data_IF_406242003719
#
_entry.id   IF_406242003719
#
_cell.length_a   1.000
_cell.length_b   1.000
_cell.length_c   1.000
_cell.angle_alpha   90.00
_cell.angle_beta   90.00
_cell.angle_gamma   90.00
#
_symmetry.space_group_name_H-M   'P 1'
#
loop_
_entity.id
_entity.type
_entity.pdbx_description
1 polymer ?
#
# COMPACT_ATOMS: atom_id res chain seq x y z
N UNK A 1 -8.70 -10.33 -5.13
CA UNK A 1 -8.78 -10.49 -6.31
C UNK A 1 -7.07 -10.56 -6.70
N UNK A 2 -7.36 -10.98 -8.20
CA UNK A 2 -5.40 -11.33 -8.86
C UNK A 2 -5.58 -10.25 -9.65
N UNK A 3 -4.72 -9.41 -10.42
CA UNK A 3 -4.26 -8.76 -11.56
C UNK A 3 -3.21 -9.81 -12.29
N UNK A 4 -3.13 -9.25 -13.68
CA UNK A 4 -1.98 -9.30 -14.53
C UNK A 4 -2.17 -8.67 -15.49
N UNK A 5 -0.61 -8.04 -16.03
CA UNK A 5 -0.73 -7.18 -17.12
C UNK A 5 0.84 -7.47 -17.26
N UNK A 6 1.34 -7.08 -18.67
CA UNK A 6 2.76 -7.01 -19.00
C UNK A 6 3.34 -5.62 -18.67
N UNK A 7 4.75 -5.64 -17.92
CA UNK A 7 5.40 -4.81 -17.84
C UNK A 7 7.03 -4.66 -18.15
N UNK A 8 7.05 -3.64 -19.26
CA UNK A 8 8.34 -3.86 -19.67
C UNK A 8 8.50 -4.96 -20.87
N UNK A 9 7.06 -5.57 -21.27
CA UNK A 9 6.95 -6.94 -22.41
C UNK A 9 7.25 -8.04 -21.07
N UNK A 10 6.98 -7.88 -20.56
CA UNK A 10 7.09 -9.11 -19.15
C UNK A 10 6.57 -9.31 -18.90
N UNK A 11 5.35 -10.82 -18.37
CA UNK A 11 4.40 -10.58 -17.54
C UNK A 11 4.92 -10.33 -16.05
N UNK A 12 3.54 -9.80 -15.55
CA UNK A 12 3.88 -9.13 -14.05
C UNK A 12 2.23 -9.37 -13.75
N UNK A 13 2.45 -10.22 -12.06
CA UNK A 13 1.33 -11.04 -11.58
C UNK A 13 1.08 -10.60 -10.07
N UNK A 14 0.35 -9.88 -9.69
CA UNK A 14 -0.02 -9.41 -8.31
C UNK A 14 -1.43 -9.98 -8.11
N UNK A 15 -1.17 -10.81 -6.57
CA UNK A 15 -2.85 -11.02 -6.04
C UNK A 15 -2.69 -9.82 -4.76
N UNK A 16 -4.61 -9.86 -4.48
CA UNK A 16 -3.98 -8.66 -3.40
C UNK A 16 -5.83 -8.68 -2.66
N UNK A 17 -5.97 -8.27 -1.12
CA UNK A 17 -6.68 -9.04 -0.64
C UNK A 17 -7.07 -7.29 0.50
N UNK A 18 -8.48 -7.11 0.35
CA UNK A 18 -8.82 -6.06 1.35
C UNK A 18 -8.56 -6.59 2.91
N UNK A 19 -7.91 -6.12 3.52
CA UNK A 19 -8.10 -6.13 4.99
C UNK A 19 -8.89 -5.15 6.28
N UNK A 20 -8.99 -4.01 5.19
CA UNK A 20 -9.63 -2.96 6.01
C UNK A 20 -10.22 -1.48 5.18
N UNK A 21 -11.04 -1.34 5.38
CA UNK A 21 -11.53 0.15 4.47
C UNK A 21 -11.63 1.17 5.38
N UNK A 22 -11.33 2.02 5.01
CA UNK A 22 -11.40 3.61 5.56
C UNK A 22 -11.94 4.64 5.33
N UNK A 23 -12.96 3.82 4.24
CA UNK A 23 -13.94 5.37 3.23
C UNK A 23 -13.21 5.59 2.12
N UNK A 24 -11.58 6.77 1.96
CA UNK A 24 -11.17 7.11 1.60
C UNK A 24 -10.00 6.05 0.82
N UNK A 25 -9.55 5.30 1.76
CA UNK A 25 -8.44 4.84 1.56
C UNK A 25 -8.72 3.00 2.22
N UNK A 26 -7.46 2.67 1.69
CA UNK A 26 -8.15 0.60 2.29
C UNK A 26 -6.64 0.14 2.26
N UNK A 27 -6.36 -0.63 3.03
CA UNK A 27 -5.37 -1.05 3.15
C UNK A 27 -5.74 -2.35 3.01
N UNK A 28 -4.27 -3.12 2.14
CA UNK A 28 -4.31 -4.46 1.44
C UNK A 28 -3.33 -5.26 1.84
N UNK A 29 -3.39 -6.75 2.05
CA UNK A 29 -2.16 -7.49 1.29
C UNK A 29 -2.10 -7.95 0.34
N UNK A 30 -0.78 -7.92 0.23
CA UNK A 30 -0.36 -8.01 -1.83
C UNK A 30 0.58 -9.01 -1.18
N UNK A 31 0.12 -10.25 -2.36
CA UNK A 31 1.02 -11.36 -2.72
C UNK A 31 1.61 -11.65 -4.17
N UNK A 32 2.51 -11.23 -4.35
CA UNK A 32 3.77 -11.15 -5.34
C UNK A 32 3.98 -12.68 -6.36
N UNK A 33 3.78 -12.49 -7.49
CA UNK A 33 3.47 -13.95 -7.82
C UNK A 33 4.83 -14.02 -8.77
N UNK A 34 5.14 -12.72 -9.05
CA UNK A 34 6.37 -11.99 -9.78
C UNK A 34 7.10 -10.56 -9.48
N UNK A 35 8.35 -10.88 -9.62
CA UNK A 35 8.73 -8.94 -9.08
C UNK A 35 9.40 -7.79 -9.75
N UNK A 36 8.68 -7.44 -10.79
CA UNK A 36 8.96 -6.69 -11.91
C UNK A 36 8.89 -5.39 -11.10
N UNK A 37 9.61 -4.73 -11.62
CA UNK A 37 10.49 -3.33 -11.13
C UNK A 37 9.28 -2.33 -10.89
N UNK A 38 9.19 -2.00 -9.33
CA UNK A 38 7.74 -1.03 -9.16
C UNK A 38 6.56 -1.48 -9.05
N UNK A 39 6.51 -2.96 -9.33
CA UNK A 39 5.18 -3.64 -9.60
C UNK A 39 3.77 -3.45 -9.14
N UNK A 40 3.57 -3.25 -7.58
CA UNK A 40 2.75 -3.45 -6.89
C UNK A 40 1.81 -1.91 -7.30
N UNK A 41 3.56 -0.91 -7.01
CA UNK A 41 2.91 0.26 -7.48
C UNK A 41 2.49 1.16 -8.64
N UNK A 42 2.95 0.44 -10.01
CA UNK A 42 2.15 0.54 -11.19
C UNK A 42 0.92 -0.66 -11.43
N UNK A 43 0.67 -1.03 -10.40
CA UNK A 43 -0.63 -2.16 -11.06
C UNK A 43 -1.58 -1.39 -10.52
N UNK A 44 -1.50 -1.24 -9.24
CA UNK A 44 -1.96 -0.18 -8.25
C UNK A 44 -2.52 1.28 -9.08
N UNK A 45 -1.90 1.64 -9.92
CA UNK A 45 -2.17 2.87 -10.44
C UNK A 45 -2.82 2.98 -11.82
N UNK A 46 -2.72 1.13 -12.53
CA UNK A 46 -3.46 0.89 -13.42
C UNK A 46 -5.06 0.67 -12.91
N UNK A 47 -5.15 0.24 -12.03
CA UNK A 47 -6.00 -0.02 -11.30
C UNK A 47 -7.42 1.21 -11.22
N UNK A 48 -6.43 2.44 -11.01
CA UNK A 48 -6.86 3.90 -10.78
C UNK A 48 -7.03 4.06 -9.34
N UNK A 49 -5.71 2.92 -8.54
CA UNK A 49 -6.10 3.26 -7.18
C UNK A 49 -4.55 3.05 -6.73
N UNK A 50 -3.76 4.15 -6.69
CA UNK A 50 -2.46 5.00 -6.38
C UNK A 50 -2.02 4.19 -4.89
N UNK A 51 -0.85 3.94 -4.38
CA UNK A 51 -0.53 4.05 -2.85
C UNK A 51 -0.53 5.28 -2.30
N UNK A 52 -1.23 5.40 -1.06
CA UNK A 52 -0.93 6.33 -0.32
C UNK A 52 0.85 7.11 -0.37
N UNK A 53 0.68 8.54 -0.39
CA UNK A 53 2.05 9.31 -0.42
C UNK A 53 3.11 8.56 -1.39
N UNK A 54 2.53 8.39 -2.51
CA UNK A 54 3.67 7.55 -3.28
C UNK A 54 3.81 8.90 -4.66
N UNK A 55 4.73 9.99 -4.06
CA UNK A 55 5.24 10.55 -4.99
C UNK A 55 5.36 10.68 -6.59
N UNK A 56 5.92 9.65 -6.89
CA UNK A 56 6.49 9.06 -8.41
C UNK A 56 4.88 8.53 -9.09
N UNK A 57 3.89 8.10 -8.10
CA UNK A 57 2.71 7.77 -9.10
C UNK A 57 1.62 8.56 -8.83
N UNK A 58 2.22 9.48 -8.24
CA UNK A 58 0.82 10.65 -7.87
C UNK A 58 -0.64 10.37 -6.40
N UNK A 59 0.19 9.46 -5.53
CA UNK A 59 -0.54 9.21 -4.45
C UNK A 59 -0.25 10.20 -3.44
N UNK A 60 0.79 11.04 -3.26
CA UNK A 60 1.11 12.40 -2.25
C UNK A 60 0.52 13.63 -2.34
N UNK A 61 -1.08 13.72 -3.31
CA UNK A 61 -1.80 14.54 -3.69
C UNK A 61 -3.40 13.91 -3.00
N UNK A 62 -4.40 14.40 -2.58
CA UNK A 62 -5.73 14.33 -2.25
C UNK A 62 -6.61 13.83 -2.92
N UNK A 63 -6.64 12.67 -3.32
CA UNK A 63 -7.61 11.98 -4.46
C UNK A 63 -8.76 11.79 -4.26
N UNK A 64 -9.23 11.69 -3.55
CA UNK A 64 -10.47 11.31 -2.70
C UNK A 64 -10.62 12.07 -1.17
N UNK A 65 -12.64 12.53 -1.22
CA UNK A 65 -12.49 13.50 -0.46
C UNK A 65 -12.76 14.59 -0.20
N UNK A 66 -13.11 15.16 0.75
CA UNK A 66 -14.33 16.32 0.90
C UNK A 66 -12.77 17.58 0.64
N UNK A 67 -13.47 18.57 0.69
CA UNK A 67 -12.43 19.63 -0.23
C UNK A 67 -12.99 20.92 1.37
N UNK A 68 -12.82 19.98 2.32
CA UNK A 68 -12.89 21.05 3.84
C UNK A 68 -11.84 20.88 4.32
N UNK A 69 -11.17 22.26 5.37
CA UNK A 69 -10.03 22.45 5.40
C UNK A 69 -9.61 21.58 6.66
N UNK A 70 -10.22 20.88 7.56
CA UNK A 70 -10.30 20.14 8.32
C UNK A 70 -9.52 18.29 7.77
N UNK A 71 -10.20 17.97 6.90
CA UNK A 71 -10.04 17.19 6.01
C UNK A 71 -8.63 17.26 5.03
N UNK A 72 -8.01 18.12 4.88
CA UNK A 72 -6.76 18.28 4.18
C UNK A 72 -6.02 18.23 4.90
N UNK A 73 -6.09 19.51 5.87
CA UNK A 73 -4.93 19.26 7.18
C UNK A 73 -4.74 18.01 8.13
N UNK A 74 -5.42 17.35 8.01
CA UNK A 74 -5.75 16.00 8.18
C UNK A 74 -4.61 14.81 7.84
N UNK A 75 -4.69 14.68 6.19
CA UNK A 75 -4.09 14.25 5.37
C UNK A 75 -3.03 14.72 4.93
N UNK A 76 -2.83 15.80 4.88
CA UNK A 76 -1.49 16.95 5.07
C UNK A 76 -0.80 16.36 6.26
N UNK A 77 -1.05 16.24 7.37
CA UNK A 77 -0.30 15.70 8.22
C UNK A 77 0.11 13.85 8.23
N UNK A 78 -0.84 13.29 8.02
CA UNK A 78 -0.25 12.42 7.43
C UNK A 78 0.56 12.02 6.54
N UNK A 79 0.77 13.10 5.10
CA UNK A 79 1.99 12.86 4.64
C UNK A 79 3.15 13.49 5.06
N UNK A 80 3.08 13.95 6.13
CA UNK A 80 3.85 14.41 6.46
C UNK A 80 4.56 13.38 7.45
N UNK A 81 4.24 12.54 8.28
CA UNK A 81 4.49 11.45 8.99
C UNK A 81 4.98 10.37 7.96
N UNK A 82 4.24 9.81 6.64
CA UNK A 82 4.99 9.19 6.11
C UNK A 82 4.84 9.65 4.82
N UNK A 83 6.37 10.35 4.67
CA UNK A 83 6.79 11.33 3.06
C UNK A 83 7.59 10.02 1.93
N UNK A 84 6.89 8.99 2.24
CA UNK A 84 7.08 7.74 1.02
C UNK A 84 5.87 6.96 0.70
N UNK A 85 5.86 6.31 -0.07
CA UNK A 85 4.87 5.08 -0.90
C UNK A 85 4.45 4.12 0.59
N UNK A 86 3.40 4.09 0.93
CA UNK A 86 2.76 3.49 2.15
C UNK A 86 3.15 1.93 1.64
N UNK A 87 3.94 1.37 1.18
CA UNK A 87 4.49 -0.10 1.08
C UNK A 87 5.21 -0.93 2.01
N UNK A 88 5.28 -2.02 2.35
CA UNK A 88 5.99 -2.67 3.49
C UNK A 88 5.94 -4.22 3.16
N UNK A 89 6.90 -4.55 2.68
CA UNK A 89 7.60 -5.88 2.87
C UNK A 89 7.35 -6.54 4.26
N UNK A 90 6.49 -7.32 4.23
CA UNK A 90 5.96 -7.81 5.34
C UNK A 90 6.92 -9.72 5.89
N UNK A 91 6.30 -10.21 4.66
CA UNK A 91 7.19 -11.66 5.00
C UNK A 91 7.85 -12.03 3.63
N UNK A 92 8.78 -12.70 3.86
CA UNK A 92 9.71 -13.19 2.81
C UNK A 92 9.85 -14.73 3.29
N UNK A 93 9.64 -15.31 1.89
CA UNK A 93 9.62 -16.87 2.26
C UNK A 93 10.37 -17.41 0.93
N UNK A 94 11.30 -18.24 1.44
CA UNK A 94 12.42 -18.89 0.12
C UNK A 94 12.67 -20.24 0.78
N UNK A 95 13.12 -21.38 -0.35
CA UNK A 95 13.54 -22.51 -0.21
C UNK A 95 15.38 -22.22 0.10
N UNK A 96 16.16 -22.29 1.01
CA UNK A 96 17.63 -22.55 1.48
C UNK A 96 18.50 -23.02 0.54
N UNK A 97 19.28 -22.80 -0.23
CA UNK A 97 20.35 -23.36 -1.48
C UNK A 97 20.80 -24.15 -0.70
N UNK A 98 21.20 -24.53 0.78
CA UNK A 98 22.13 -25.71 0.97
C UNK A 98 21.07 -26.53 1.90
N UNK A 99 20.17 -26.51 2.77
CA UNK A 99 19.74 -27.37 3.61
C UNK A 99 18.38 -27.41 2.88
N UNK A 100 17.99 -27.11 1.56
CA UNK A 100 17.08 -27.35 1.10
C UNK A 100 15.42 -27.31 1.34
N UNK A 101 15.17 -26.87 2.63
CA UNK A 101 13.94 -26.39 3.42
C UNK A 101 13.35 -25.03 3.01
N UNK A 102 12.17 -24.84 3.34
CA UNK A 102 11.24 -23.60 3.68
C UNK A 102 11.55 -22.87 4.58
N UNK A 103 12.57 -22.03 4.47
CA UNK A 103 12.33 -20.90 5.58
C UNK A 103 11.39 -18.98 5.17
N UNK A 104 11.14 -18.61 6.36
CA UNK A 104 10.35 -17.67 6.13
C UNK A 104 10.95 -16.77 7.08
N UNK A 105 10.52 -15.33 6.93
CA UNK A 105 10.66 -14.22 7.67
C UNK A 105 9.63 -13.44 7.96
N UNK A 106 9.01 -12.69 8.82
CA UNK A 106 8.36 -12.03 9.30
C UNK A 106 8.85 -10.58 9.69
N UNK A 107 8.19 -9.24 9.23
CA UNK A 107 8.60 -7.96 9.95
C UNK A 107 7.20 -7.50 9.80
N UNK A 108 7.48 -6.36 11.18
CA UNK A 108 6.49 -5.33 11.95
C UNK A 108 6.18 -4.34 10.94
N UNK A 109 5.27 -4.09 10.73
CA UNK A 109 5.03 -2.90 10.10
C UNK A 109 5.62 -1.39 10.76
N UNK A 110 6.23 -1.18 10.46
CA UNK A 110 7.25 0.43 10.44
C UNK A 110 5.92 1.50 10.95
N UNK A 111 6.92 1.90 12.11
CA UNK A 111 5.72 2.92 12.66
C UNK A 111 5.26 3.92 12.20
N UNK A 112 6.21 5.00 11.05
CA UNK A 112 5.45 6.02 10.26
C UNK A 112 4.00 5.33 9.78
N UNK A 113 4.22 3.84 8.65
CA UNK A 113 2.73 3.15 8.19
C UNK A 113 1.56 3.27 9.82
N UNK A 114 2.52 2.39 10.25
CA UNK A 114 1.20 2.16 11.63
C UNK A 114 0.72 3.26 12.20
N UNK A 115 1.27 4.81 12.45
CA UNK A 115 0.99 5.91 12.85
C UNK A 115 -0.52 5.98 11.64
N UNK A 116 -0.37 5.99 10.49
CA UNK A 116 -0.97 6.71 9.53
C UNK A 116 -2.18 5.70 9.19
N UNK A 117 -1.77 4.57 9.80
CA UNK A 117 -3.08 3.60 9.78
C UNK A 117 -4.29 3.87 11.10
N UNK A 118 -3.35 4.03 11.78
CA UNK A 118 -4.20 4.50 13.48
C UNK A 118 -4.98 5.99 13.41
N UNK A 119 -4.16 6.54 12.79
CA UNK A 119 -5.17 7.83 12.40
C UNK A 119 -6.05 7.77 11.52
N UNK A 120 -5.71 7.27 10.87
CA UNK A 120 -7.37 6.62 9.35
C UNK A 120 -8.02 6.17 10.25
N UNK A 121 -7.69 4.73 11.20
CA UNK A 121 -8.95 4.41 11.48
C UNK A 121 -9.79 5.44 12.75
N UNK A 122 -9.36 6.06 13.35
CA UNK A 122 -9.62 7.35 14.03
C UNK A 122 -10.43 8.06 13.70
N UNK A 123 -9.91 8.81 12.66
CA UNK A 123 -10.57 9.57 11.64
C UNK A 123 -12.02 9.16 11.29
N UNK A 124 -12.02 7.72 10.52
CA UNK A 124 -13.33 6.61 9.86
C UNK A 124 -14.03 6.48 10.90
N UNK A 125 -13.90 6.68 11.97
CA UNK A 125 -14.81 5.88 13.04
C UNK A 125 -15.35 7.57 13.86
N UNK A 126 -14.96 8.65 13.57
CA UNK A 126 -14.78 9.85 14.50
C UNK A 126 -16.23 10.72 13.15
N UNK A 127 -15.52 10.51 12.06
CA UNK A 127 -16.33 10.97 10.64
C UNK A 127 -17.11 10.00 9.67
N UNK A 128 -18.57 10.20 9.31
CA UNK A 128 -19.32 9.37 8.68
C UNK A 128 -18.88 9.93 7.25
N UNK A 129 -18.24 9.68 6.77
CA UNK A 129 -17.38 10.45 5.05
C UNK A 129 -18.67 9.20 4.14
#
# INVERSE_FOLDING_TARGET
KKMAVNLEGKEAITSYEVLQNFNFFTKLKINLLTGRTHQIRVHMKHLGHVLFSDERYGGDKILKGTVFSKYKQFVANCFEILPRQALHAKTLGFIHPETKKYISFDSKIPNDISQVIDKWELYSKHKKL
#
